data_IF_724375777053
#
_entry.id   IF_724375777053
#
_cell.length_a   1.000
_cell.length_b   1.000
_cell.length_c   1.000
_cell.angle_alpha   90.00
_cell.angle_beta   90.00
_cell.angle_gamma   90.00
#
_symmetry.space_group_name_H-M   'P 1'
#
loop_
_entity.id
_entity.type
_entity.pdbx_description
1 polymer ?
#
# COMPACT_ATOMS: atom_id res chain seq x y z
N UNK A 1 -16.68 27.91 27.90
CA UNK A 1 -15.98 28.64 26.45
C UNK A 1 -14.81 27.19 26.14
N UNK A 2 -13.76 27.00 26.57
CA UNK A 2 -12.55 26.37 26.43
C UNK A 2 -13.39 25.30 25.81
N UNK A 3 -14.14 24.07 25.88
CA UNK A 3 -14.38 22.80 25.72
C UNK A 3 -14.86 22.86 24.16
N UNK A 4 -15.25 24.09 23.28
CA UNK A 4 -15.83 24.34 21.96
C UNK A 4 -14.55 24.11 21.09
N UNK A 5 -13.62 24.97 21.97
CA UNK A 5 -12.48 25.10 21.35
C UNK A 5 -11.34 23.85 21.14
N UNK A 6 -11.43 23.45 21.99
CA UNK A 6 -10.78 21.61 21.87
C UNK A 6 -11.74 20.72 20.84
N UNK A 7 -12.66 20.52 20.87
CA UNK A 7 -13.77 20.11 19.87
C UNK A 7 -13.76 20.68 18.37
N UNK A 8 -13.25 22.28 18.27
CA UNK A 8 -13.06 22.24 16.82
C UNK A 8 -11.47 22.48 16.44
N UNK A 9 -11.00 22.09 17.68
CA UNK A 9 -9.32 21.84 17.17
C UNK A 9 -9.26 20.22 16.51
N UNK A 10 -9.66 19.49 17.90
CA UNK A 10 -9.87 17.96 17.37
C UNK A 10 -10.57 17.43 16.02
N UNK A 11 -11.61 17.70 15.42
CA UNK A 11 -12.23 17.95 14.46
C UNK A 11 -11.02 18.18 13.39
N UNK A 12 -10.56 19.76 13.25
CA UNK A 12 -9.92 19.82 12.24
C UNK A 12 -8.39 19.12 12.29
N UNK A 13 -8.38 18.77 13.37
CA UNK A 13 -6.94 17.70 13.75
C UNK A 13 -7.46 16.26 13.16
N UNK A 14 -8.85 15.98 13.02
CA UNK A 14 -9.42 14.57 12.33
C UNK A 14 -9.23 14.66 10.93
N UNK A 15 -9.87 16.22 10.26
CA UNK A 15 -9.58 16.48 9.15
C UNK A 15 -8.66 16.96 8.46
N UNK A 16 -7.59 17.09 8.61
CA UNK A 16 -5.95 17.15 8.78
C UNK A 16 -5.73 15.64 8.68
N UNK A 17 -5.75 14.73 9.40
CA UNK A 17 -5.43 13.38 9.53
C UNK A 17 -6.22 12.62 8.32
N UNK A 18 -7.07 13.01 8.06
CA UNK A 18 -8.35 12.19 6.77
C UNK A 18 -7.71 12.76 5.27
N UNK A 19 -7.37 14.43 5.28
CA UNK A 19 -6.82 14.62 4.35
C UNK A 19 -5.41 14.18 4.22
N UNK A 20 -4.69 14.06 4.82
CA UNK A 20 -3.28 13.54 4.74
C UNK A 20 -2.97 11.79 4.26
N UNK A 21 -4.51 11.13 4.62
CA UNK A 21 -4.58 9.65 4.60
C UNK A 21 -5.84 9.46 3.15
N UNK A 22 -5.52 10.79 2.79
CA UNK A 22 -6.82 10.28 1.17
C UNK A 22 -5.74 11.64 -0.08
N UNK A 23 -4.13 12.06 0.33
CA UNK A 23 -3.40 12.20 -0.34
C UNK A 23 -3.18 11.25 -1.84
N UNK A 24 -3.32 11.88 -2.83
CA UNK A 24 -2.76 10.92 -3.75
C UNK A 24 -1.71 10.53 -3.77
N UNK A 25 -0.45 11.83 -3.68
CA UNK A 25 1.00 11.03 -3.08
C UNK A 25 1.31 10.30 -2.10
N UNK A 26 0.70 9.96 -0.73
CA UNK A 26 -0.16 8.59 -0.39
C UNK A 26 0.00 7.63 -0.71
N UNK A 27 -1.09 7.39 -1.39
CA UNK A 27 -1.72 6.50 -2.23
C UNK A 27 -0.09 5.71 -3.46
N UNK A 28 0.80 6.72 -4.20
CA UNK A 28 1.78 6.66 -5.18
C UNK A 28 2.59 6.35 -4.23
N UNK A 29 3.50 6.62 -2.80
CA UNK A 29 4.40 6.33 -1.99
C UNK A 29 3.67 4.68 -1.69
N UNK A 30 3.05 4.52 -1.20
CA UNK A 30 2.43 2.91 -1.04
C UNK A 30 2.34 2.02 -2.12
N UNK A 31 1.89 2.54 -3.29
CA UNK A 31 2.03 1.68 -4.62
C UNK A 31 3.33 1.45 -4.71
N UNK A 32 4.31 2.29 -4.78
CA UNK A 32 5.79 1.84 -5.00
C UNK A 32 6.28 0.74 -4.21
N UNK A 33 6.01 1.07 -2.53
CA UNK A 33 6.54 0.30 -2.03
C UNK A 33 6.22 -1.18 -1.88
N UNK A 34 5.39 -1.24 -2.30
CA UNK A 34 4.16 -2.70 -2.29
C UNK A 34 5.01 -3.46 -3.80
N UNK A 35 5.18 -2.19 -4.83
CA UNK A 35 5.81 -2.81 -5.96
C UNK A 35 7.05 -3.55 -5.65
N UNK A 36 7.85 -2.68 -5.25
CA UNK A 36 9.26 -3.42 -4.38
C UNK A 36 9.49 -4.16 -3.72
N UNK A 37 8.49 -4.57 -2.68
CA UNK A 37 8.19 -5.31 -2.15
C UNK A 37 8.03 -7.11 -3.08
N UNK A 38 7.20 -6.43 -3.98
CA UNK A 38 6.66 -7.73 -4.59
C UNK A 38 7.68 -8.16 -5.33
N UNK A 39 8.88 -7.05 -5.86
CA UNK A 39 10.06 -7.67 -6.69
C UNK A 39 10.96 -7.95 -6.10
N UNK A 40 11.30 -7.91 -4.47
CA UNK A 40 12.05 -8.08 -3.83
C UNK A 40 11.45 -9.61 -3.37
N UNK A 41 10.28 -10.14 -3.38
CA UNK A 41 9.56 -11.46 -3.05
C UNK A 41 9.88 -12.28 -4.20
N UNK A 42 10.04 -11.83 -5.35
CA UNK A 42 10.27 -12.46 -6.97
C UNK A 42 11.81 -12.72 -7.01
N UNK A 43 12.48 -11.94 -6.37
CA UNK A 43 14.02 -12.82 -6.53
C UNK A 43 14.13 -13.69 -5.39
N UNK A 44 13.71 -13.66 -4.38
CA UNK A 44 13.65 -14.68 -3.39
C UNK A 44 13.31 -15.53 -3.59
N UNK A 45 12.31 -16.38 -4.09
CA UNK A 45 11.58 -17.29 -4.36
C UNK A 45 11.31 -17.65 -5.77
N UNK A 46 12.48 -18.99 -6.40
CA UNK A 46 12.53 -18.56 -7.63
C UNK A 46 11.52 -20.08 -7.99
N UNK A 47 10.95 -20.54 -7.68
CA UNK A 47 10.59 -22.06 -7.21
C UNK A 47 8.87 -22.30 -7.98
N UNK A 48 8.09 -21.57 -7.46
CA UNK A 48 7.03 -21.89 -8.22
C UNK A 48 6.40 -20.49 -8.92
N UNK A 49 5.87 -20.94 -10.28
CA UNK A 49 5.49 -20.20 -11.56
C UNK A 49 4.03 -19.41 -11.18
N UNK A 50 3.39 -20.10 -10.11
CA UNK A 50 1.82 -19.77 -9.64
C UNK A 50 2.43 -17.90 -8.81
N UNK A 51 3.47 -18.35 -7.88
CA UNK A 51 3.44 -16.90 -7.25
C UNK A 51 4.40 -16.04 -7.56
N UNK A 52 5.26 -16.41 -9.32
CA UNK A 52 5.64 -15.52 -9.78
C UNK A 52 4.67 -14.67 -10.60
N UNK A 53 3.07 -15.30 -11.30
CA UNK A 53 2.38 -14.59 -11.74
C UNK A 53 1.26 -13.85 -11.17
N UNK A 54 1.38 -13.99 -9.66
CA UNK A 54 0.78 -13.11 -8.74
C UNK A 54 1.62 -11.65 -8.57
N UNK A 55 2.54 -12.23 -7.91
CA UNK A 55 3.95 -11.10 -8.28
C UNK A 55 3.75 -10.08 -8.93
N UNK A 56 3.48 -10.55 -10.44
CA UNK A 56 3.78 -9.78 -11.59
C UNK A 56 2.26 -9.01 -11.36
N UNK A 57 1.34 -9.86 -11.30
CA UNK A 57 -0.23 -8.94 -11.19
C UNK A 57 0.28 -7.55 -10.04
N UNK A 58 0.52 -8.04 -9.38
CA UNK A 58 0.59 -6.92 -8.11
C UNK A 58 1.71 -5.74 -8.81
N UNK A 59 2.60 -5.93 -9.08
CA UNK A 59 3.78 -5.26 -9.70
C UNK A 59 2.63 -4.19 -10.93
N UNK A 60 2.28 -4.99 -11.49
CA UNK A 60 1.09 -3.92 -12.75
C UNK A 60 0.35 -3.28 -11.83
N UNK A 61 -0.89 -3.90 -10.96
CA UNK A 61 -1.52 -3.25 -10.48
C UNK A 61 -1.33 -2.00 -9.51
N UNK A 62 -0.14 -1.74 -9.01
CA UNK A 62 0.20 -1.04 -7.87
C UNK A 62 1.19 -0.03 -9.01
N UNK A 63 1.82 -0.04 -10.45
CA UNK A 63 2.28 0.69 -11.30
C UNK A 63 0.86 1.53 -12.01
N UNK A 64 -0.24 0.70 -12.31
CA UNK A 64 -1.61 1.32 -12.63
C UNK A 64 -2.22 2.47 -11.56
N UNK A 65 -1.68 2.08 -10.37
CA UNK A 65 -2.88 2.68 -9.47
C UNK A 65 -1.53 4.37 -9.21
N UNK A 66 -0.59 3.93 -9.23
CA UNK A 66 0.88 4.77 -9.04
C UNK A 66 0.02 6.30 -10.46
N UNK A 67 -0.26 5.41 -11.43
CA UNK A 67 -0.59 6.43 -12.59
C UNK A 67 -1.57 6.70 -12.11
N UNK A 68 -3.01 6.64 -11.83
CA UNK A 68 -4.47 6.95 -11.61
C UNK A 68 -3.69 7.75 -10.56
N UNK A 69 -3.24 7.58 -9.30
CA UNK A 69 -3.20 8.96 -8.28
C UNK A 69 -2.56 10.16 -8.94
N UNK A 70 -1.86 9.75 -9.88
CA UNK A 70 -1.02 11.51 -10.45
C UNK A 70 -2.40 12.22 -11.46
N UNK A 71 -3.64 11.24 -12.18
CA UNK A 71 -5.05 11.86 -12.75
C UNK A 71 -5.70 12.27 -11.60
N UNK A 72 -6.45 13.99 -12.07
CA UNK A 72 -7.20 13.64 -11.41
C UNK A 72 -8.84 13.75 -11.34
N UNK A 73 -8.97 12.52 -11.56
CA UNK A 73 -9.81 11.76 -11.77
C UNK A 73 -10.05 10.64 -9.69
N UNK A 74 -8.30 10.61 -10.07
CA UNK A 74 -8.57 10.18 -8.25
C UNK A 74 -8.68 11.00 -7.48
N UNK A 75 -8.36 12.39 -7.81
CA UNK A 75 -9.01 13.56 -6.65
C UNK A 75 -10.43 13.66 -6.37
N UNK A 76 -11.01 13.47 -7.35
CA UNK A 76 -12.62 13.13 -7.38
C UNK A 76 -13.01 11.80 -6.55
N UNK A 77 -12.28 11.14 -6.46
CA UNK A 77 -12.96 9.78 -5.74
C UNK A 77 -13.38 10.29 -4.15
N UNK A 78 -14.09 9.30 -4.28
CA UNK A 78 -15.40 10.07 -2.06
C UNK A 78 -13.74 9.47 -1.27
N UNK A 79 -14.12 10.02 -0.30
CA UNK A 79 -13.55 10.00 0.82
C UNK A 79 -13.04 8.21 1.33
N UNK A 80 -14.24 7.72 1.30
CA UNK A 80 -14.73 6.40 1.60
C UNK A 80 -14.00 5.28 0.73
N UNK A 81 -14.23 5.51 -0.87
CA UNK A 81 -13.41 4.82 -1.90
C UNK A 81 -11.66 5.06 -1.50
N UNK A 82 -11.19 6.11 -1.11
CA UNK A 82 -9.81 6.37 -1.14
C UNK A 82 -9.45 5.23 0.34
N UNK A 83 -10.07 5.56 1.48
CA UNK A 83 -10.22 4.72 2.66
C UNK A 83 -10.03 3.29 2.26
N UNK A 84 -10.78 2.61 1.25
CA UNK A 84 -11.25 1.27 1.22
C UNK A 84 -9.68 0.90 0.26
N UNK A 85 -9.58 1.55 -0.77
CA UNK A 85 -7.87 1.90 -1.15
C UNK A 85 -7.05 1.52 -0.91
N UNK A 86 -6.95 2.03 0.81
CA UNK A 86 -5.46 2.17 1.38
C UNK A 86 -5.98 1.32 2.13
N UNK A 87 -6.69 0.38 2.75
CA UNK A 87 -6.80 -0.65 3.44
C UNK A 87 -6.24 -1.45 2.69
N UNK A 88 -7.01 -2.19 1.50
CA UNK A 88 -7.10 -2.90 0.89
C UNK A 88 -5.22 -2.97 0.14
N UNK A 89 -4.46 -1.62 0.04
CA UNK A 89 -3.13 -1.88 -0.11
C UNK A 89 -2.20 -2.17 1.34
N UNK A 90 -2.97 -1.80 2.45
CA UNK A 90 -2.10 -2.59 3.74
C UNK A 90 -2.20 -3.75 3.83
N UNK A 91 -3.22 -3.90 3.61
CA UNK A 91 -3.78 -5.90 3.58
C UNK A 91 -2.35 -6.56 2.22
N UNK A 92 -2.56 -6.09 1.14
CA UNK A 92 -1.31 -6.50 0.53
C UNK A 92 -0.14 -6.89 0.32
N UNK A 93 0.31 -5.31 1.14
CA UNK A 93 1.21 -5.46 1.60
C UNK A 93 1.81 -6.22 2.93
N UNK A 94 1.41 -6.44 3.88
CA UNK A 94 1.36 -8.17 4.63
C UNK A 94 1.55 -8.68 3.99
N UNK A 95 0.60 -9.01 3.49
CA UNK A 95 0.60 -10.35 2.79
C UNK A 95 1.78 -10.75 2.11
N UNK A 96 2.34 -9.87 1.29
CA UNK A 96 3.65 -9.52 0.52
C UNK A 96 4.94 -10.36 1.64
N UNK A 97 4.87 -9.24 2.88
CA UNK A 97 5.43 -9.04 3.81
C UNK A 97 5.55 -10.77 4.21
N UNK A 98 4.47 -11.70 4.88
CA UNK A 98 4.24 -12.78 5.29
C UNK A 98 5.27 -14.13 4.24
N UNK A 99 4.79 -13.61 3.02
CA UNK A 99 5.30 -14.38 1.90
C UNK A 99 6.62 -14.70 1.84
N UNK A 100 7.54 -13.24 2.17
CA UNK A 100 8.92 -13.14 1.57
C UNK A 100 9.41 -13.89 3.23
N UNK A 101 8.69 -13.60 4.10
CA UNK A 101 9.25 -14.15 5.68
C UNK A 101 8.74 -16.28 5.22
N UNK A 102 8.37 -16.13 5.36
CA UNK A 102 7.95 -17.81 4.67
C UNK A 102 8.97 -18.39 4.02
N UNK A 103 9.63 -17.98 3.28
CA UNK A 103 10.42 -18.05 2.08
C UNK A 103 11.95 -18.73 2.95
N UNK A 104 12.18 -20.23 2.71
CA UNK A 104 13.64 -20.65 3.33
C UNK A 104 14.60 -19.94 2.96
N UNK A 105 15.32 -19.41 4.12
CA UNK A 105 16.68 -18.72 4.18
C UNK A 105 17.66 -19.61 3.60
N UNK A 106 18.27 -18.69 2.15
CA UNK A 106 19.68 -18.83 1.37
C UNK A 106 20.51 -20.49 2.75
N UNK A 107 20.64 -19.87 4.12
CA UNK A 107 21.73 -20.26 5.17
C UNK A 107 21.18 -21.71 4.95
N UNK A 108 20.04 -22.43 4.51
CA UNK A 108 19.95 -23.86 4.87
C UNK A 108 20.36 -24.79 3.81
N UNK A 109 20.97 -24.59 2.83
CA UNK A 109 21.52 -24.76 1.38
C UNK A 109 23.05 -25.09 1.78
N UNK A 110 24.04 -25.25 2.95
CA UNK A 110 25.25 -25.15 2.91
C UNK A 110 25.30 -26.05 4.37
N UNK A 111 24.72 -27.13 4.48
CA UNK A 111 24.90 -28.10 5.01
C UNK A 111 25.20 -29.73 4.48
#
# INVERSE_FOLDING_TARGET
MIGWFKRRIETYKAHRKLASQTDPRAFKRMAMEIRDLALLASQLNPRERDIHKLIRSVIVEMERLSELADRPEFRKLSTGKKLLLRQGLQESREQLLESIESAPSPTQTLQ
#
